data_IF_616148718073
#
_entry.id   IF_616148718073
#
_cell.length_a   1.000
_cell.length_b   1.000
_cell.length_c   1.000
_cell.angle_alpha   90.00
_cell.angle_beta   90.00
_cell.angle_gamma   90.00
#
_symmetry.space_group_name_H-M   'P 1'
#
loop_
_entity.id
_entity.type
_entity.pdbx_description
1 polymer ?
#
# COMPACT_ATOMS: atom_id res chain seq x y z
N UNK A 1 17.04 -18.18 -6.98
CA UNK A 1 17.16 -17.54 -7.88
C UNK A 1 18.06 -16.11 -7.54
N UNK A 2 18.57 -16.37 -7.88
CA UNK A 2 19.61 -14.43 -7.50
C UNK A 2 18.08 -13.43 -6.90
N UNK A 3 19.15 -13.22 -5.83
CA UNK A 3 18.31 -11.79 -4.98
C UNK A 3 18.31 -10.49 -5.96
N UNK A 4 18.94 -9.90 -6.61
CA UNK A 4 18.66 -9.45 -7.55
C UNK A 4 17.13 -9.74 -8.43
N UNK A 5 17.20 -11.00 -9.14
CA UNK A 5 16.00 -11.17 -9.98
C UNK A 5 14.64 -11.15 -9.10
N UNK A 6 14.99 -11.79 -7.91
CA UNK A 6 13.93 -11.75 -7.58
C UNK A 6 13.26 -10.46 -6.93
N UNK A 7 13.80 -9.71 -6.33
CA UNK A 7 13.72 -7.90 -6.20
C UNK A 7 13.16 -7.45 -7.34
N UNK A 8 13.65 -8.07 -8.65
CA UNK A 8 13.37 -7.41 -10.31
C UNK A 8 11.82 -7.97 -10.24
N UNK A 9 11.25 -9.57 -10.31
CA UNK A 9 10.42 -10.41 -10.00
C UNK A 9 9.31 -9.02 -9.55
N UNK A 10 9.43 -8.65 -7.80
CA UNK A 10 8.45 -8.54 -6.87
C UNK A 10 8.33 -6.94 -7.35
N UNK A 11 8.95 -6.60 -7.96
CA UNK A 11 9.11 -5.15 -8.87
C UNK A 11 8.04 -5.00 -9.66
N UNK A 12 8.25 -5.97 -10.79
CA UNK A 12 7.64 -5.96 -12.11
C UNK A 12 6.17 -6.65 -11.20
N UNK A 13 5.89 -7.16 -10.70
CA UNK A 13 3.97 -7.60 -10.43
C UNK A 13 3.36 -6.42 -9.96
N UNK A 14 4.32 -5.47 -9.01
CA UNK A 14 3.75 -4.48 -8.27
C UNK A 14 3.51 -3.49 -9.77
N UNK A 15 4.45 -3.04 -10.13
CA UNK A 15 3.71 -2.67 -11.73
C UNK A 15 2.57 -2.63 -12.06
N UNK A 16 2.48 -3.98 -12.28
CA UNK A 16 1.14 -4.78 -12.95
C UNK A 16 -0.26 -4.70 -11.76
N UNK A 17 -0.08 -4.56 -10.88
CA UNK A 17 -0.90 -4.51 -9.67
C UNK A 17 -1.23 -3.22 -9.04
N UNK A 18 -0.97 -2.33 -9.73
CA UNK A 18 -0.56 -0.66 -8.95
C UNK A 18 -0.26 0.28 -9.88
N UNK A 19 -0.94 1.35 -10.31
CA UNK A 19 -0.53 2.50 -11.13
C UNK A 19 0.54 3.29 -10.62
N UNK A 20 2.09 3.13 -10.67
CA UNK A 20 2.77 4.35 -10.77
C UNK A 20 2.56 5.76 -10.27
N UNK A 21 2.17 5.77 -11.89
CA UNK A 21 1.67 7.39 -12.01
C UNK A 21 0.43 7.70 -10.77
N UNK A 22 -0.48 6.78 -10.72
CA UNK A 22 -1.76 7.43 -9.28
C UNK A 22 -0.88 7.45 -8.14
N UNK A 23 -0.23 6.49 -8.00
CA UNK A 23 0.56 6.61 -6.20
C UNK A 23 1.87 7.78 -6.79
N UNK A 24 2.46 7.98 -7.46
CA UNK A 24 3.06 9.30 -7.08
C UNK A 24 2.30 10.84 -7.76
N UNK A 25 1.52 10.52 -8.20
CA UNK A 25 0.20 11.98 -8.31
C UNK A 25 -0.40 11.99 -6.73
N UNK A 26 -0.68 10.98 -6.10
CA UNK A 26 -1.37 10.82 -4.56
C UNK A 26 -0.10 11.29 -3.60
N UNK A 27 1.20 10.79 -4.04
CA UNK A 27 2.37 11.45 -3.01
C UNK A 27 2.19 13.06 -3.50
N UNK A 28 1.95 13.95 -3.63
CA UNK A 28 1.84 15.25 -4.37
C UNK A 28 2.75 15.32 -5.47
N UNK A 29 3.49 14.64 -6.36
CA UNK A 29 4.41 14.94 -7.42
C UNK A 29 3.69 16.03 -8.01
N UNK A 30 2.42 16.24 -8.44
CA UNK A 30 1.99 17.13 -9.19
C UNK A 30 1.17 18.18 -8.54
N UNK A 31 1.44 18.20 -7.12
CA UNK A 31 0.56 19.41 -6.41
C UNK A 31 -0.90 18.57 -5.34
N UNK A 32 -0.96 19.44 -4.79
CA UNK A 32 -2.03 19.16 -3.14
C UNK A 32 -3.43 19.14 -4.39
N UNK A 33 -3.68 19.43 -5.54
CA UNK A 33 -5.22 19.52 -5.98
C UNK A 33 -5.19 18.07 -6.69
N UNK A 34 -4.57 17.65 -7.76
CA UNK A 34 -4.13 16.15 -8.40
C UNK A 34 -3.84 15.40 -6.92
N UNK A 35 -3.65 15.95 -6.12
CA UNK A 35 -2.95 14.28 -5.16
C UNK A 35 -4.30 13.74 -4.36
N UNK A 36 -5.39 15.36 -3.98
CA UNK A 36 -6.77 14.76 -3.84
C UNK A 36 -7.27 13.74 -4.56
N UNK A 37 -7.62 14.33 -6.00
CA UNK A 37 -8.23 13.48 -6.95
C UNK A 37 -7.78 11.58 -6.89
N UNK A 38 -6.41 11.88 -6.98
CA UNK A 38 -5.76 10.69 -7.35
C UNK A 38 -5.88 9.68 -5.67
N UNK A 39 -6.13 10.26 -4.58
CA UNK A 39 -5.87 9.59 -3.29
C UNK A 39 -7.65 9.01 -3.21
N UNK A 40 -8.12 9.13 -4.18
CA UNK A 40 -9.82 8.84 -4.03
C UNK A 40 -9.45 7.34 -5.15
N UNK A 41 -8.81 7.66 -5.88
CA UNK A 41 -8.59 6.07 -6.88
C UNK A 41 -7.58 5.63 -5.86
N UNK A 42 -6.80 5.53 -5.22
CA UNK A 42 -6.18 5.09 -4.17
C UNK A 42 -6.80 4.54 -3.14
N UNK A 43 -7.86 4.98 -2.67
CA UNK A 43 -8.98 4.32 -2.01
C UNK A 43 -9.95 3.31 -2.17
N UNK A 44 -10.16 3.50 -3.87
CA UNK A 44 -10.55 2.81 -4.82
C UNK A 44 -10.14 1.19 -4.84
N UNK A 45 -8.82 1.41 -5.32
CA UNK A 45 -7.82 0.43 -5.46
C UNK A 45 -7.31 -0.44 -4.34
N UNK A 46 -7.14 0.46 -2.93
CA UNK A 46 -7.09 -0.47 -2.07
C UNK A 46 -7.48 -1.55 -1.37
N UNK A 47 -9.30 -1.35 -1.67
CA UNK A 47 -10.23 -2.19 -0.97
C UNK A 47 -9.91 -3.57 -2.06
N UNK A 48 -9.23 -3.25 -3.45
CA UNK A 48 -9.10 -4.68 -4.28
C UNK A 48 -8.58 -5.98 -3.79
N UNK A 49 -8.04 -7.26 -3.93
CA UNK A 49 -7.33 -8.13 -4.17
C UNK A 49 -6.04 -8.08 -4.65
N UNK A 50 -5.82 -7.26 -5.64
CA UNK A 50 -4.79 -6.57 -6.14
C UNK A 50 -3.86 -5.53 -5.24
N UNK A 51 -4.74 -4.61 -4.68
CA UNK A 51 -3.55 -3.88 -3.95
C UNK A 51 -2.95 -4.85 -2.83
N UNK A 52 -3.94 -5.90 -2.07
CA UNK A 52 -3.53 -6.40 -1.54
C UNK A 52 -2.20 -7.35 -1.93
N UNK A 53 -2.40 -8.12 -2.69
CA UNK A 53 -1.24 -8.47 -3.43
C UNK A 53 0.19 -7.36 -3.79
N UNK A 54 0.03 -6.46 -4.20
CA UNK A 54 1.15 -5.62 -3.88
C UNK A 54 1.67 -5.28 -2.70
N UNK A 55 0.94 -5.53 -1.98
CA UNK A 55 1.69 -4.95 -0.50
C UNK A 55 2.93 -6.04 -0.10
N UNK A 56 1.91 -7.48 -0.59
CA UNK A 56 3.01 -8.43 -0.13
C UNK A 56 4.27 -8.61 -1.10
N UNK A 57 4.13 -8.32 -2.31
CA UNK A 57 5.13 -8.00 -3.22
C UNK A 57 6.46 -6.42 -2.33
N UNK A 58 5.61 -5.79 -2.09
CA UNK A 58 6.50 -4.71 -1.66
C UNK A 58 7.09 -4.92 -0.05
N UNK A 59 6.52 -5.64 0.66
CA UNK A 59 7.17 -5.93 1.95
C UNK A 59 8.34 -7.24 1.44
N UNK A 60 8.27 -8.24 0.21
CA UNK A 60 9.53 -9.18 0.16
C UNK A 60 10.46 -8.03 -0.55
N UNK A 61 9.91 -6.93 -1.06
CA UNK A 61 11.26 -6.13 -1.44
C UNK A 61 12.23 -5.72 -0.68
N UNK A 62 11.17 -5.10 0.56
CA UNK A 62 11.40 -4.27 1.84
C UNK A 62 12.63 -5.35 2.96
N UNK A 63 11.83 -6.57 2.63
CA UNK A 63 12.85 -7.89 3.01
C UNK A 63 14.00 -8.30 2.87
N UNK A 64 14.37 -8.70 1.33
CA UNK A 64 15.31 -8.57 0.73
C UNK A 64 16.31 -7.49 0.77
N UNK A 65 15.81 -6.67 0.15
CA UNK A 65 16.69 -4.85 0.86
C UNK A 65 17.11 -4.52 2.01
N UNK A 66 16.67 -5.40 2.79
CA UNK A 66 17.24 -5.00 4.30
C UNK A 66 17.96 -6.14 4.74
N UNK A 67 17.80 -7.23 4.10
CA UNK A 67 19.16 -8.20 4.08
C UNK A 67 19.96 -8.55 3.71
N UNK A 68 20.00 -7.46 2.69
CA UNK A 68 21.69 -7.38 1.96
C UNK A 68 22.62 -7.37 2.16
N UNK A 69 23.74 -7.85 2.11
CA UNK A 69 24.75 -7.03 2.93
C UNK A 69 25.78 -6.27 2.38
N UNK A 70 26.21 -5.30 2.73
CA UNK A 70 27.04 -4.14 2.30
C UNK A 70 27.74 -4.77 1.10
N UNK A 71 28.48 -5.57 1.28
CA UNK A 71 28.81 -6.16 -0.08
C UNK A 71 28.16 -6.51 -1.44
N UNK A 72 26.85 -6.80 -1.50
CA UNK A 72 26.03 -7.16 -2.67
C UNK A 72 25.59 -5.44 -3.22
N UNK A 73 26.58 -5.84 -4.32
CA UNK A 73 26.16 -4.42 -5.57
C UNK A 73 25.00 -4.10 -5.45
N UNK A 74 24.17 -2.83 -5.12
CA UNK A 74 22.82 -2.12 -4.99
C UNK A 74 22.90 -2.26 -6.83
N UNK A 75 21.95 -3.03 -7.31
CA UNK A 75 21.31 -3.18 -8.37
C UNK A 75 20.59 -2.33 -8.80
N UNK A 76 21.00 -1.54 -10.07
CA UNK A 76 20.22 -0.53 -10.55
C UNK A 76 18.52 -0.20 -10.55
N UNK A 77 18.02 -1.33 -10.22
CA UNK A 77 16.81 -1.45 -10.07
C UNK A 77 16.09 -1.78 -8.41
N UNK A 78 16.98 -1.45 -7.56
CA UNK A 78 16.69 -1.12 -5.99
C UNK A 78 16.27 -0.48 -5.63
N UNK A 79 16.72 0.59 -5.93
CA UNK A 79 15.94 2.20 -5.77
C UNK A 79 15.03 2.79 -6.05
N UNK A 80 14.40 2.41 -7.12
CA UNK A 80 13.13 2.32 -7.96
C UNK A 80 11.93 1.16 -7.50
N UNK A 81 12.84 -0.16 -6.70
CA UNK A 81 11.65 -1.13 -6.52
C UNK A 81 11.68 -0.34 -5.03
N UNK A 82 12.52 0.08 -4.17
CA UNK A 82 12.22 0.82 -2.69
C UNK A 82 11.28 1.28 -2.62
N UNK A 83 11.30 2.31 -3.61
CA UNK A 83 10.63 3.40 -3.47
C UNK A 83 9.06 3.35 -3.76
N UNK A 84 9.09 2.47 -4.65
CA UNK A 84 7.33 2.03 -5.29
C UNK A 84 6.72 1.21 -4.63
N UNK A 85 7.72 0.18 -3.82
CA UNK A 85 7.13 -0.52 -2.63
C UNK A 85 7.18 0.05 -1.62
N UNK A 86 7.61 1.45 -1.01
CA UNK A 86 7.19 2.16 -0.05
C UNK A 86 6.14 2.66 -0.10
N UNK A 87 6.09 3.15 -1.60
CA UNK A 87 4.50 4.31 -2.15
C UNK A 87 3.16 3.01 -1.76
N UNK A 88 3.48 2.08 -2.26
CA UNK A 88 2.08 0.76 -2.01
C UNK A 88 1.94 0.93 -0.75
N UNK A 89 2.76 0.39 0.09
CA UNK A 89 2.63 0.01 1.73
C UNK A 89 2.14 1.31 2.42
N UNK A 90 2.26 2.42 1.81
CA UNK A 90 1.90 3.54 3.04
C UNK A 90 0.75 3.97 2.07
N UNK A 91 0.46 4.38 0.89
CA UNK A 91 -1.15 4.69 0.52
C UNK A 91 -1.87 3.35 0.94
N UNK A 92 -1.52 2.50 0.67
CA UNK A 92 -2.17 1.21 1.14
C UNK A 92 -3.00 1.72 2.70
N UNK A 93 -1.97 1.81 3.53
CA UNK A 93 -2.48 1.91 4.91
C UNK A 93 -2.82 3.10 5.08
N UNK A 94 -2.47 4.03 3.90
CA UNK A 94 -3.46 5.61 4.16
C UNK A 94 -5.07 5.45 3.95
N UNK A 95 -5.27 4.42 2.84
CA UNK A 95 -6.61 4.24 3.03
C UNK A 95 -7.17 3.30 3.14
N UNK A 96 -6.75 2.50 4.37
CA UNK A 96 -7.02 1.29 4.70
C UNK A 96 -7.79 1.51 6.00
N UNK A 97 -9.00 0.96 6.24
CA UNK A 97 -9.84 1.05 6.54
C UNK A 97 -9.86 1.18 8.33
N UNK A 98 -10.20 2.00 9.66
CA UNK A 98 -9.38 1.75 10.92
C UNK A 98 -10.64 0.48 11.60
N UNK A 99 -10.00 -0.67 11.93
CA UNK A 99 -10.91 -1.35 12.66
C UNK A 99 -11.09 -1.51 13.83
N UNK A 100 -11.03 -0.32 14.53
CA UNK A 100 -11.76 -0.07 15.71
C UNK A 100 -13.47 0.13 16.14
N UNK A 101 -14.24 -0.58 14.92
CA UNK A 101 -15.57 -0.20 15.09
C UNK A 101 -16.56 -1.56 14.82
N UNK A 102 -15.81 -2.91 14.59
CA UNK A 102 -15.89 -4.50 14.74
C UNK A 102 -16.08 -5.02 16.09
N UNK A 103 -16.65 -5.82 16.59
CA UNK A 103 -16.42 -6.55 17.80
C UNK A 103 -15.62 -7.87 17.78
N UNK A 104 -15.28 -8.09 16.40
CA UNK A 104 -14.49 -9.08 16.10
C UNK A 104 -13.20 -8.89 16.22
N UNK A 105 -12.39 -9.54 16.75
CA UNK A 105 -10.81 -9.44 17.03
C UNK A 105 -10.15 -9.86 15.34
N UNK A 106 -9.95 -8.76 14.35
CA UNK A 106 -9.49 -8.93 13.43
C UNK A 106 -8.23 -9.70 13.12
N UNK A 107 -8.14 -10.56 12.24
CA UNK A 107 -7.27 -11.47 11.53
C UNK A 107 -5.89 -10.27 11.46
N UNK A 108 -5.12 -10.66 11.68
CA UNK A 108 -3.27 -9.98 11.57
C UNK A 108 -2.26 -10.90 10.81
N UNK A 109 -1.96 -10.30 9.82
CA UNK A 109 -1.09 -10.82 8.99
C UNK A 109 -0.13 -10.18 8.83
N UNK A 110 1.51 -10.98 8.61
CA UNK A 110 2.55 -10.75 9.10
C UNK A 110 3.22 -10.60 7.79
N UNK A 111 3.31 -9.36 7.09
CA UNK A 111 3.98 -8.64 5.97
C UNK A 111 5.13 -9.61 4.99
N UNK A 112 5.61 -9.59 6.19
CA UNK A 112 7.20 -9.92 5.89
C UNK A 112 7.74 -11.44 6.20
N UNK A 113 6.57 -12.30 6.62
CA UNK A 113 6.42 -13.64 6.75
C UNK A 113 7.37 -14.48 5.09
N UNK A 114 7.72 -15.56 5.28
CA UNK A 114 8.03 -16.50 4.02
C UNK A 114 6.57 -16.72 3.29
N UNK A 115 6.33 -16.21 2.24
CA UNK A 115 5.41 -16.52 1.39
C UNK A 115 5.48 -17.65 0.21
N UNK A 116 4.82 -18.37 0.24
CA UNK A 116 4.65 -19.50 -0.59
C UNK A 116 3.57 -18.85 -2.04
N UNK A 117 3.95 -18.58 -2.93
CA UNK A 117 4.37 -18.12 -3.70
C UNK A 117 3.43 -19.39 -5.42
N UNK A 118 4.18 -20.66 -4.99
CA UNK A 118 3.20 -21.41 -5.62
C UNK A 118 1.61 -22.10 -5.26
N UNK A 119 1.38 -21.42 -3.59
CA UNK A 119 -0.33 -21.48 -3.41
C UNK A 119 -0.92 -20.57 -3.19
N UNK A 120 0.26 -19.19 -3.56
CA UNK A 120 -0.49 -17.54 -3.89
C UNK A 120 -1.32 -17.96 -5.32
N UNK A 121 -0.70 -18.26 -6.19
CA UNK A 121 -1.07 -18.49 -7.41
C UNK A 121 -1.31 -17.20 -8.39
N UNK A 122 -2.36 -17.10 -9.11
CA UNK A 122 -2.99 -16.00 -9.63
C UNK A 122 -4.01 -15.16 -9.01
N UNK A 123 -3.94 -15.18 -7.70
CA UNK A 123 -4.74 -14.99 -6.68
C UNK A 123 -4.39 -13.32 -6.74
N UNK A 124 -5.75 -12.13 -7.05
CA UNK A 124 -5.03 -10.95 -6.83
C UNK A 124 -4.43 -10.52 -8.32
N UNK A 125 -4.79 -11.22 -9.30
CA UNK A 125 -4.08 -10.72 -10.91
C UNK A 125 -4.91 -10.89 -11.94
N UNK A 126 -5.96 -11.81 -11.44
CA UNK A 126 -7.52 -11.85 -12.18
C UNK A 126 -8.82 -11.84 -11.77
N UNK A 127 -9.71 -11.29 -12.01
CA UNK A 127 -11.18 -11.02 -11.09
C UNK A 127 -11.59 -12.34 -11.00
N UNK A 128 -11.13 -13.17 -9.93
CA UNK A 128 -12.09 -14.20 -9.35
C UNK A 128 -13.69 -14.22 -10.10
N UNK A 129 -13.43 -15.19 -10.89
CA UNK A 129 -15.15 -15.08 -11.84
C UNK A 129 -15.83 -15.66 -10.57
N UNK A 130 -17.59 -15.47 -9.63
CA UNK A 130 -17.93 -15.57 -8.78
C UNK A 130 -18.40 -16.60 -8.85
N UNK A 131 -18.19 -17.78 -9.11
CA UNK A 131 -18.20 -19.35 -9.55
C UNK A 131 -17.53 -20.37 -8.94
N UNK A 132 -17.68 -20.95 -7.97
CA UNK A 132 -17.07 -22.09 -7.54
C UNK A 132 -16.06 -22.29 -6.62
N UNK A 133 -15.91 -21.97 -5.36
CA UNK A 133 -14.41 -22.34 -4.60
C UNK A 133 -15.09 -21.98 -3.16
N UNK A 134 -16.43 -22.24 -3.02
CA UNK A 134 -16.91 -22.63 -1.12
C UNK A 134 -16.31 -23.84 -0.84
N UNK A 135 -15.67 -24.60 -1.26
CA UNK A 135 -14.77 -25.66 -0.35
C UNK A 135 -13.25 -25.62 -0.46
N UNK A 136 -12.47 -24.66 -1.04
CA UNK A 136 -11.35 -23.78 -1.17
C UNK A 136 -10.65 -23.20 -0.17
N UNK A 137 -11.91 -22.25 0.64
CA UNK A 137 -11.48 -21.36 1.58
C UNK A 137 -11.11 -21.82 3.27
N UNK A 138 -11.07 -23.42 3.56
CA UNK A 138 -10.93 -24.35 4.45
C UNK A 138 -9.57 -24.49 4.97
N UNK A 139 -8.91 -24.53 3.67
CA UNK A 139 -7.74 -24.51 3.61
C UNK A 139 -6.74 -23.74 2.61
N UNK A 140 -7.11 -22.82 2.48
CA UNK A 140 -6.24 -21.43 2.14
C UNK A 140 -5.00 -20.80 2.86
N UNK A 141 -3.89 -20.43 2.24
CA UNK A 141 -3.07 -19.97 3.30
C UNK A 141 -3.13 -18.77 3.91
N UNK A 142 -2.85 -18.34 4.67
CA UNK A 142 -2.84 -17.03 5.37
C UNK A 142 -2.58 -15.63 4.30
N UNK A 143 -1.77 -15.67 3.02
CA UNK A 143 -1.55 -15.20 2.28
C UNK A 143 -2.80 -14.92 1.24
N UNK A 144 -3.44 -16.08 0.74
CA UNK A 144 -4.71 -15.78 -0.17
C UNK A 144 -6.13 -15.90 1.11
N UNK A 145 -5.79 -15.87 2.32
CA UNK A 145 -6.68 -15.22 2.86
C UNK A 145 -7.12 -13.78 3.18
N UNK A 146 -5.57 -12.72 3.70
CA UNK A 146 -5.39 -12.01 2.91
C UNK A 146 -5.47 -11.08 1.72
N UNK A 147 -4.83 -11.86 0.54
CA UNK A 147 -5.34 -11.01 -0.34
C UNK A 147 -6.98 -11.35 -0.96
N UNK A 148 -7.61 -12.12 -0.09
CA UNK A 148 -9.37 -12.35 -0.67
C UNK A 148 -9.57 -11.47 0.13
N UNK A 149 -9.68 -11.15 1.35
CA UNK A 149 -10.40 -10.47 2.02
C UNK A 149 -9.94 -9.45 3.19
N UNK A 150 -8.30 -9.16 2.71
CA UNK A 150 -7.42 -7.94 3.56
C UNK A 150 -8.02 -8.77 5.23
N UNK A 151 -7.28 -7.80 6.01
CA UNK A 151 -7.19 -7.72 7.91
C UNK A 151 -6.09 -6.20 8.03
N UNK A 152 -5.85 -6.52 9.57
CA UNK A 152 -4.21 -5.94 9.83
C UNK A 152 -3.24 -6.41 9.59
N UNK A 153 -2.48 -5.88 9.52
CA UNK A 153 -1.52 -6.14 8.83
C UNK A 153 0.17 -5.92 9.75
N UNK A 154 0.90 -6.89 9.94
CA UNK A 154 2.16 -6.21 10.49
C UNK A 154 3.24 -6.87 9.99
N UNK A 155 4.21 -5.73 10.52
CA UNK A 155 5.81 -5.80 9.84
C UNK A 155 6.42 -5.68 11.30
N UNK A 156 7.83 -7.13 11.61
CA UNK A 156 8.59 -7.49 12.27
C UNK A 156 7.55 -7.38 13.86
N UNK A 157 6.61 -8.12 13.57
CA UNK A 157 5.58 -7.72 14.75
C UNK A 157 5.06 -6.78 15.21
N UNK A 158 4.77 -5.44 14.65
CA UNK A 158 4.49 -4.14 14.87
C UNK A 158 3.16 -4.82 14.06
N UNK A 159 1.82 -3.94 14.51
CA UNK A 159 0.92 -4.10 14.07
C UNK A 159 0.54 -2.23 13.44
N UNK A 160 -0.13 -2.59 12.32
CA UNK A 160 -0.30 -1.36 11.90
C UNK A 160 -1.92 -1.36 11.25
N UNK A 161 -2.13 -0.23 12.11
CA UNK A 161 -3.66 0.01 11.69
C UNK A 161 -3.73 1.16 10.18
N UNK A 162 -4.57 1.24 9.85
CA UNK A 162 -5.07 2.08 9.07
C UNK A 162 -4.70 3.58 9.35
N UNK A 163 -4.19 4.64 8.54
CA UNK A 163 -4.01 5.50 9.00
C UNK A 163 -2.77 6.25 8.66
N UNK A 164 -2.86 7.75 8.83
CA UNK A 164 -1.88 9.20 8.37
C UNK A 164 -0.28 8.37 8.95
N UNK A 165 -0.47 8.20 10.36
CA UNK A 165 0.50 7.99 11.51
C UNK A 165 1.68 6.73 10.63
N UNK A 166 0.55 5.46 10.57
CA UNK A 166 1.84 4.32 10.18
C UNK A 166 2.33 4.12 8.56
N UNK A 167 1.27 5.28 7.69
CA UNK A 167 1.70 5.27 6.63
C UNK A 167 3.22 5.94 6.88
N UNK A 168 3.33 7.10 7.42
CA UNK A 168 4.51 7.42 7.96
C UNK A 168 5.76 7.12 8.47
N UNK A 169 5.15 5.96 8.82
CA UNK A 169 6.34 5.34 10.01
C UNK A 169 6.68 4.46 9.19
N UNK A 170 6.31 3.79 8.04
CA UNK A 170 6.83 2.59 7.00
C UNK A 170 7.03 3.60 5.86
N UNK A 171 6.90 4.68 5.10
CA UNK A 171 7.76 5.61 4.78
C UNK A 171 9.15 6.01 4.80
N UNK A 172 9.13 6.66 6.42
CA UNK A 172 10.67 6.24 6.98
C UNK A 172 11.54 4.76 7.20
N UNK A 173 10.62 4.20 7.73
CA UNK A 173 12.03 2.62 7.54
C UNK A 173 11.80 2.26 6.47
N UNK A 174 11.61 2.78 5.23
CA UNK A 174 11.74 2.38 3.69
C UNK A 174 13.40 3.56 3.89
N UNK A 175 12.71 4.68 3.89
CA UNK A 175 14.12 5.81 4.00
C UNK A 175 15.10 5.33 4.29
N UNK A 176 15.48 4.74 5.81
CA UNK A 176 16.34 4.47 6.37
C UNK A 176 17.22 2.76 5.55
N UNK A 177 16.42 2.37 4.30
CA UNK A 177 17.08 1.69 3.74
C UNK A 177 17.93 2.11 2.55
N UNK A 178 17.67 3.55 2.23
CA UNK A 178 18.30 4.29 1.35
C UNK A 178 19.39 5.26 1.87
N UNK A 179 19.76 5.21 3.12
CA UNK A 179 20.77 5.79 3.70
C UNK A 179 21.87 5.47 3.43
N UNK A 180 22.18 3.83 3.34
CA UNK A 180 23.79 3.48 2.66
C UNK A 180 23.90 3.40 1.53
N UNK A 181 22.97 4.24 0.94
CA UNK A 181 23.35 4.14 -0.66
C UNK A 181 23.76 5.89 -1.05
N UNK A 182 24.60 5.79 -1.92
CA UNK A 182 25.09 7.20 -2.19
C UNK A 182 24.04 8.49 -2.74
N UNK A 183 23.85 9.38 -2.00
CA UNK A 183 22.55 10.45 -2.02
C UNK A 183 22.87 11.00 -3.64
N UNK A 184 23.85 11.08 -4.71
CA UNK A 184 23.72 11.52 -6.14
C UNK A 184 22.91 10.00 -6.93
N UNK A 185 22.49 9.07 -6.72
CA UNK A 185 22.25 7.55 -7.26
C UNK A 185 20.13 7.71 -6.93
N UNK A 186 20.30 8.99 -5.89
CA UNK A 186 18.68 8.39 -5.31
C UNK A 186 17.67 9.66 -5.37
N UNK A 187 18.41 11.16 -6.17
CA UNK A 187 17.93 12.31 -5.78
C UNK A 187 16.92 12.14 -5.65
N UNK A 188 15.87 11.60 -6.68
CA UNK A 188 14.60 12.37 -7.53
C UNK A 188 13.59 11.35 -6.19
N UNK A 189 13.83 9.62 -6.19
CA UNK A 189 12.92 9.31 -5.45
C UNK A 189 12.77 8.99 -3.54
N UNK A 190 13.98 9.78 -3.25
CA UNK A 190 14.32 10.26 -1.59
C UNK A 190 13.55 11.80 -1.41
N UNK A 191 13.85 12.66 -2.70
CA UNK A 191 12.73 13.83 -2.48
C UNK A 191 11.28 13.44 -2.63
N UNK A 192 10.79 13.01 -3.45
CA UNK A 192 9.51 12.65 -3.63
C UNK A 192 9.09 11.67 -1.72
N UNK A 193 9.86 10.94 -1.65
CA UNK A 193 9.07 10.05 -0.53
C UNK A 193 9.28 11.30 0.59
N UNK A 194 10.25 11.85 0.88
CA UNK A 194 9.89 13.30 1.73
C UNK A 194 8.90 14.04 1.54
N UNK A 195 8.77 14.41 0.59
CA UNK A 195 7.57 15.25 0.32
C UNK A 195 6.28 14.44 0.57
N UNK A 196 6.04 13.40 0.66
CA UNK A 196 5.22 12.45 0.69
C UNK A 196 4.95 12.67 2.62
N UNK A 197 5.68 12.46 3.16
CA UNK A 197 6.47 12.31 4.21
C UNK A 197 5.79 14.16 5.07
N UNK A 198 6.09 15.03 4.76
CA UNK A 198 6.18 15.92 4.44
C UNK A 198 4.56 16.56 4.70
N UNK A 199 4.41 16.43 3.30
CA UNK A 199 2.51 16.70 3.15
C UNK A 199 1.61 15.98 3.88
N UNK A 200 2.12 14.00 4.49
CA UNK A 200 0.94 13.79 5.42
C UNK A 200 1.35 14.58 6.96
N UNK A 201 2.61 14.82 7.28
CA UNK A 201 2.73 15.42 8.47
C UNK A 201 1.70 17.03 8.25
N UNK A 202 1.82 17.61 7.84
CA UNK A 202 1.23 19.20 7.18
C UNK A 202 -0.37 18.96 7.18
N UNK A 203 -1.23 17.94 7.08
CA UNK A 203 -2.61 17.94 7.37
C UNK A 203 -2.76 17.50 6.07
N UNK A 204 -2.26 17.53 5.01
CA UNK A 204 -2.77 17.29 3.60
C UNK A 204 -3.68 16.34 3.47
N UNK A 205 -3.58 15.38 3.92
CA UNK A 205 -4.20 14.18 3.73
C UNK A 205 -5.57 13.58 4.92
N UNK A 206 -5.05 14.49 6.10
CA UNK A 206 -6.23 14.59 7.04
C UNK A 206 -7.26 15.23 7.31
N UNK A 207 -7.02 16.65 6.18
CA UNK A 207 -8.35 17.33 5.86
C UNK A 207 -8.91 17.04 4.78
N UNK A 208 -8.74 15.58 4.28
CA UNK A 208 -9.88 15.28 3.26
C UNK A 208 -10.37 13.93 3.54
N UNK A 209 -9.74 12.91 4.57
CA UNK A 209 -10.18 11.98 5.40
C UNK A 209 -11.10 12.42 6.38
N UNK A 210 -11.21 13.35 6.75
CA UNK A 210 -11.52 13.87 7.72
C UNK A 210 -13.32 14.69 7.03
N UNK A 211 -13.14 14.63 5.83
CA UNK A 211 -14.28 15.38 5.21
C UNK A 211 -15.49 14.34 4.79
N UNK A 212 -15.16 12.78 4.53
CA UNK A 212 -15.58 11.87 4.33
C UNK A 212 -15.88 11.08 5.15
N UNK A 213 -15.76 11.36 6.62
CA UNK A 213 -16.63 10.41 7.69
C UNK A 213 -17.54 11.26 8.46
N UNK A 214 -17.71 12.44 8.34
CA UNK A 214 -18.94 13.33 8.53
C UNK A 214 -20.12 13.35 7.89
N UNK A 215 -19.70 12.53 6.40
CA UNK A 215 -21.00 12.59 5.59
C UNK A 215 -21.63 11.50 5.54
N UNK A 216 -21.25 10.57 6.25
CA UNK A 216 -22.02 9.02 6.58
C UNK A 216 -23.03 9.41 7.99
N UNK A 217 -23.54 10.40 8.24
CA UNK A 217 -24.27 11.31 9.33
C UNK A 217 -25.15 12.47 9.02
N UNK A 218 -25.64 12.50 7.93
CA UNK A 218 -26.77 13.64 7.34
C UNK A 218 -27.87 12.87 7.07
N UNK A 219 -28.43 13.32 7.65
CA UNK A 219 -30.35 12.62 7.34
C UNK A 219 -30.37 12.91 6.12
N UNK A 220 -31.24 11.72 5.41
CA UNK A 220 -31.75 12.09 4.39
C UNK A 220 -32.89 12.64 3.85
N UNK A 221 -33.13 13.73 3.80
CA UNK A 221 -33.96 15.24 3.41
C UNK A 221 -33.65 16.29 3.80
N UNK A 222 -32.93 16.90 2.26
CA UNK A 222 -33.11 18.10 2.37
C UNK A 222 -32.93 18.70 0.40
N UNK A 223 -33.46 18.07 -0.40
CA UNK A 223 -33.04 18.45 -2.07
C UNK A 223 -34.68 18.68 -2.65
N UNK A 224 -35.54 19.49 -1.88
CA UNK A 224 -36.37 19.78 -2.63
C UNK A 224 -36.63 21.30 -2.06
N UNK A 225 -36.08 21.82 -3.27
CA UNK A 225 -36.30 23.58 -3.51
C UNK A 225 -35.45 24.49 -4.01
N UNK A 226 -35.22 24.67 -5.19
CA UNK A 226 -34.90 25.67 -5.54
C UNK A 226 -35.00 25.78 -7.20
N UNK A 227 -36.58 26.02 -7.84
CA UNK A 227 -36.85 26.68 -8.83
C UNK A 227 -38.37 27.44 -8.37
N UNK A 228 -37.77 28.84 -8.46
CA UNK A 228 -38.86 29.66 -9.03
C UNK A 228 -38.15 31.42 -8.45
N UNK A 229 -38.34 31.88 -10.17
CA UNK A 229 -37.74 33.27 -10.09
C UNK A 229 -36.63 33.76 -10.59
#
# INVERSE_FOLDING_TARGET
>A
MSPHCIVIWHYTVIKLTADKYILECAAGREGANPANQALEAIRAWSQTPSARRACLHAAQIFKALSNRRPQDATSFLSIPSLFLAALVLALYLLAAPSPFGSQDVPDVFELISDIDWNEVGDEGLVESSAGSDTNAATSASAARKFIRFGGLVSINGVIYSGGVQNAQRILLEFACLLDDIPKFKIGEHLRIMYQVINFLSEGGATGYFSLTDDSANLPVNSFYGILSY
#
